data_IF_594820543970
#
_entry.id   IF_594820543970
#
_cell.length_a   1.000
_cell.length_b   1.000
_cell.length_c   1.000
_cell.angle_alpha   90.00
_cell.angle_beta   90.00
_cell.angle_gamma   90.00
#
_symmetry.space_group_name_H-M   'P 1'
#
loop_
_entity.id
_entity.type
_entity.pdbx_description
1 polymer ?
#
# COMPACT_ATOMS: atom_id res chain seq x y z
N UNK A 1 2.71 -23.02 23.30
CA UNK A 1 2.87 -22.35 21.84
C UNK A 1 1.57 -23.44 20.84
N UNK A 2 0.67 -22.94 21.03
CA UNK A 2 0.28 -23.41 19.54
C UNK A 2 0.70 -23.83 18.17
N UNK A 3 0.55 -24.96 17.49
CA UNK A 3 1.44 -25.19 16.09
C UNK A 3 0.89 -24.26 15.08
N UNK A 4 2.08 -24.02 14.19
CA UNK A 4 1.38 -23.08 13.45
C UNK A 4 0.82 -23.94 12.26
N UNK A 5 -0.17 -23.35 11.46
CA UNK A 5 -0.89 -24.56 10.53
C UNK A 5 -1.14 -23.26 9.52
N UNK A 6 -0.93 -24.31 8.25
CA UNK A 6 -1.02 -24.01 7.09
C UNK A 6 -2.34 -23.88 6.70
N UNK A 7 -2.95 -22.49 6.27
CA UNK A 7 -4.67 -22.70 5.75
C UNK A 7 -5.01 -22.88 4.66
N UNK A 8 -4.00 -22.32 3.86
CA UNK A 8 -4.14 -22.29 2.48
C UNK A 8 -2.67 -22.27 1.43
N UNK A 9 -2.18 -22.65 0.10
CA UNK A 9 -1.63 -22.27 -0.54
C UNK A 9 -1.93 -22.23 -1.81
N UNK A 10 -1.32 -21.35 -2.80
CA UNK A 10 -1.44 -20.83 -3.89
C UNK A 10 -0.23 -20.70 -5.13
N UNK A 11 -0.03 -20.88 -5.70
CA UNK A 11 1.25 -20.74 -7.09
C UNK A 11 0.62 -19.38 -7.91
N UNK A 12 1.54 -18.29 -7.72
CA UNK A 12 1.41 -17.21 -8.42
C UNK A 12 1.62 -17.22 -9.77
N UNK A 13 1.24 -16.19 -10.98
CA UNK A 13 1.63 -15.83 -11.99
C UNK A 13 3.51 -16.28 -12.61
N UNK A 14 3.86 -15.73 -11.84
CA UNK A 14 5.35 -15.61 -11.60
C UNK A 14 6.35 -16.35 -11.23
N UNK A 15 5.19 -18.06 -11.07
CA UNK A 15 5.96 -19.06 -10.34
C UNK A 15 5.94 -18.88 -8.86
N UNK A 16 5.74 -18.21 -8.28
CA UNK A 16 6.32 -18.04 -6.76
C UNK A 16 5.18 -18.92 -5.78
N UNK A 17 5.12 -19.26 -4.58
CA UNK A 17 4.07 -19.81 -4.05
C UNK A 17 4.18 -18.20 -2.50
N UNK A 18 2.43 -18.46 -2.81
CA UNK A 18 2.39 -17.45 -1.94
C UNK A 18 1.21 -18.61 -0.86
N UNK A 19 1.58 -18.68 0.76
CA UNK A 19 0.98 -19.27 1.64
C UNK A 19 0.07 -18.47 2.33
N UNK A 20 -1.22 -18.91 3.10
CA UNK A 20 -1.70 -17.99 4.41
C UNK A 20 -1.01 -19.36 5.19
N UNK A 21 -1.15 -18.84 6.63
CA UNK A 21 -0.70 -19.70 7.50
C UNK A 21 -1.27 -18.67 8.92
N UNK A 22 -1.84 -19.52 10.28
CA UNK A 22 -2.37 -19.00 11.06
C UNK A 22 -1.59 -20.09 12.51
N UNK A 23 -1.33 -19.11 13.47
CA UNK A 23 -0.76 -19.53 14.78
C UNK A 23 -1.71 -18.63 15.62
N UNK A 24 -1.82 -18.90 16.88
CA UNK A 24 -2.73 -18.26 17.93
C UNK A 24 -3.51 -16.96 17.78
N UNK A 25 -4.40 -17.41 16.42
CA UNK A 25 -5.36 -16.21 15.90
C UNK A 25 -4.87 -15.52 15.17
N UNK A 26 -3.41 -15.70 14.67
CA UNK A 26 -2.87 -14.92 13.87
C UNK A 26 -2.61 -15.57 12.52
N UNK A 27 -2.94 -14.50 11.86
CA UNK A 27 -2.70 -14.75 10.35
C UNK A 27 -1.20 -14.16 9.89
N UNK A 28 -0.85 -14.78 8.91
CA UNK A 28 0.52 -14.90 8.23
C UNK A 28 0.50 -14.66 6.46
N UNK A 29 0.67 -14.27 5.67
CA UNK A 29 0.94 -14.72 4.22
C UNK A 29 2.68 -14.36 4.10
N UNK A 30 3.17 -15.95 3.84
CA UNK A 30 4.04 -15.97 3.38
C UNK A 30 4.86 -16.66 1.65
N UNK A 31 5.41 -15.42 1.13
CA UNK A 31 5.82 -15.89 -0.63
C UNK A 31 6.76 -16.53 -0.52
N UNK A 32 7.24 -17.69 -1.16
CA UNK A 32 8.15 -18.39 -1.35
C UNK A 32 8.97 -19.07 0.67
N UNK A 33 8.12 -18.81 0.77
CA UNK A 33 8.55 -19.24 2.87
C UNK A 33 9.17 -17.46 3.44
N UNK A 34 9.15 -16.94 3.16
CA UNK A 34 9.37 -15.43 3.64
C UNK A 34 8.05 -14.63 3.69
N UNK A 35 7.75 -14.22 5.18
CA UNK A 35 6.75 -13.53 5.83
C UNK A 35 6.67 -12.05 5.19
N UNK A 36 5.26 -11.80 4.35
CA UNK A 36 5.41 -10.60 3.80
C UNK A 36 3.89 -9.81 4.21
N UNK A 37 3.39 -10.18 5.11
CA UNK A 37 1.93 -10.02 5.70
C UNK A 37 2.03 -10.99 6.98
N UNK A 38 1.70 -10.15 8.35
CA UNK A 38 1.22 -10.72 9.87
C UNK A 38 -0.16 -9.51 10.24
N UNK A 39 -0.81 -10.25 11.04
CA UNK A 39 -1.92 -9.37 11.70
C UNK A 39 -2.04 -8.95 12.88
N UNK A 40 -1.05 -9.82 13.33
CA UNK A 40 0.10 -9.37 14.79
C UNK A 40 0.53 -7.83 14.45
N UNK A 41 1.70 -8.04 13.24
CA UNK A 41 2.80 -6.67 13.22
C UNK A 41 1.70 -6.18 12.34
N UNK A 42 1.21 -4.76 12.01
CA UNK A 42 0.70 -4.03 11.03
C UNK A 42 0.60 -2.38 11.36
N UNK A 43 1.26 -1.86 12.02
CA UNK A 43 1.39 -0.42 12.42
C UNK A 43 1.95 0.40 11.33
N UNK A 44 2.93 -0.40 10.92
CA UNK A 44 3.00 0.43 9.52
C UNK A 44 2.05 0.66 8.41
N UNK A 45 1.47 -0.15 8.03
CA UNK A 45 0.10 -0.28 7.40
C UNK A 45 -0.66 1.08 7.85
N UNK A 46 -1.14 1.03 9.36
CA UNK A 46 -1.91 2.11 9.73
C UNK A 46 -1.25 3.69 9.89
N UNK A 47 0.07 3.51 9.85
CA UNK A 47 0.76 4.57 9.87
C UNK A 47 0.91 5.48 8.44
N UNK A 48 0.96 4.66 7.52
CA UNK A 48 1.10 4.80 6.00
C UNK A 48 -0.30 5.38 5.58
N UNK A 49 -1.19 4.59 6.10
CA UNK A 49 -2.77 4.66 5.52
C UNK A 49 -2.99 6.44 6.17
N UNK A 50 -2.92 6.70 7.58
CA UNK A 50 -2.85 7.72 7.98
C UNK A 50 -2.17 8.61 6.95
N UNK A 51 -0.99 8.84 6.85
CA UNK A 51 -0.32 9.95 6.32
C UNK A 51 -0.95 10.16 5.28
N UNK A 52 -1.28 9.03 4.21
CA UNK A 52 -1.56 9.17 2.92
C UNK A 52 -3.59 9.96 2.74
N UNK A 53 -3.88 9.50 3.84
CA UNK A 53 -5.54 10.09 4.46
C UNK A 53 -5.36 11.39 4.86
N UNK A 54 -4.38 12.12 5.46
CA UNK A 54 -4.16 13.50 6.07
C UNK A 54 -4.76 14.74 5.48
N UNK A 55 -3.66 14.61 3.51
CA UNK A 55 -3.97 15.85 3.43
C UNK A 55 -5.43 16.17 2.66
N UNK A 56 -6.14 14.81 2.06
CA UNK A 56 -7.41 14.57 1.51
C UNK A 56 -8.56 14.63 2.48
N UNK A 57 -8.61 14.21 3.82
CA UNK A 57 -9.53 14.30 4.85
C UNK A 57 -11.01 15.04 4.15
N UNK A 58 -10.43 16.45 3.90
CA UNK A 58 -11.88 17.56 2.92
C UNK A 58 -11.88 17.11 2.02
N UNK A 59 -11.49 16.34 1.25
CA UNK A 59 -11.97 16.03 -0.38
C UNK A 59 -13.07 15.66 -0.72
N UNK A 60 -13.69 16.16 -1.56
CA UNK A 60 -14.99 15.37 -1.76
C UNK A 60 -15.19 13.78 -2.53
N UNK A 61 -14.43 13.50 -3.33
CA UNK A 61 -14.03 12.29 -4.35
C UNK A 61 -12.78 12.32 -3.78
N UNK A 62 -12.54 11.79 -2.59
CA UNK A 62 -10.85 10.70 -2.24
C UNK A 62 -10.89 9.86 -3.03
N UNK A 63 -9.64 9.48 -3.90
CA UNK A 63 -9.61 7.89 -4.04
C UNK A 63 -7.69 7.72 -4.30
N UNK A 64 -7.32 6.82 -4.27
CA UNK A 64 -6.66 6.06 -3.69
C UNK A 64 -6.31 4.51 -4.15
N UNK A 65 -5.09 4.32 -4.86
CA UNK A 65 -4.65 2.99 -5.18
C UNK A 65 -3.64 2.43 -4.41
N UNK A 66 -4.12 1.13 -4.01
CA UNK A 66 -3.07 0.36 -2.87
C UNK A 66 -2.39 -0.78 -3.92
N UNK A 67 -1.42 -1.32 -4.29
CA UNK A 67 -0.60 -1.72 -4.70
C UNK A 67 -0.46 -3.08 -3.70
N UNK A 68 -1.35 -4.14 -3.29
CA UNK A 68 -1.93 -5.41 -3.56
C UNK A 68 -2.76 -5.38 -2.10
N UNK A 69 -3.07 -6.46 -2.07
CA UNK A 69 -4.29 -6.06 -0.48
C UNK A 69 -3.73 -6.63 1.01
N UNK A 70 -2.73 -7.61 0.50
CA UNK A 70 -1.98 -8.54 1.58
C UNK A 70 -3.33 -8.83 2.53
N UNK A 71 -3.37 -8.26 4.12
CA UNK A 71 -4.00 -8.74 5.47
C UNK A 71 -4.80 -7.70 5.07
N UNK A 72 -5.02 -7.16 4.20
CA UNK A 72 -6.18 -5.97 4.21
C UNK A 72 -6.13 -4.37 5.26
N UNK A 73 -4.83 -4.57 5.74
CA UNK A 73 -4.53 -3.73 7.26
C UNK A 73 -4.73 -2.44 6.89
N UNK A 74 -3.79 -1.81 5.52
CA UNK A 74 -4.12 -0.22 4.78
C UNK A 74 -5.21 0.10 4.25
N UNK A 75 -5.84 -1.10 3.62
CA UNK A 75 -7.34 -0.69 3.03
C UNK A 75 -8.26 -0.18 4.56
N UNK A 76 -7.78 -1.41 5.87
CA UNK A 76 -9.09 -0.81 6.26
C UNK A 76 -8.73 0.43 6.96
N UNK A 77 -7.38 0.39 7.36
CA UNK A 77 -7.43 2.00 8.27
C UNK A 77 -7.50 3.18 7.05
N UNK A 78 -7.19 3.07 5.58
CA UNK A 78 -8.01 4.21 5.21
C UNK A 78 -9.73 4.03 5.34
N UNK A 79 -9.95 3.16 4.88
CA UNK A 79 -11.72 3.31 5.29
C UNK A 79 -12.12 3.84 6.18
N UNK A 80 -11.24 3.90 7.44
CA UNK A 80 -11.61 4.09 8.63
C UNK A 80 -11.82 5.69 8.60
N UNK A 81 -10.57 5.61 8.34
CA UNK A 81 -9.99 7.80 8.25
C UNK A 81 -10.67 8.71 6.94
N UNK A 82 -11.09 7.61 6.08
CA UNK A 82 -11.95 8.39 5.07
C UNK A 82 -13.74 8.17 4.87
N UNK A 83 -14.19 8.47 5.69
CA UNK A 83 -15.46 8.12 5.99
C UNK A 83 -16.71 8.42 4.87
N UNK A 84 -16.05 9.06 3.53
CA UNK A 84 -16.76 10.00 2.45
C UNK A 84 -17.67 8.65 1.95
N UNK A 85 -18.63 9.05 1.29
CA UNK A 85 -19.20 8.08 0.69
C UNK A 85 -18.91 7.80 -0.50
N UNK A 86 -18.35 9.32 -1.15
CA UNK A 86 -17.79 9.12 -3.01
C UNK A 86 -15.84 8.72 -2.76
N UNK A 87 -15.91 7.95 -1.68
CA UNK A 87 -14.21 7.73 -1.80
C UNK A 87 -14.41 6.92 -2.47
N UNK A 88 -13.21 6.92 -2.94
CA UNK A 88 -12.78 5.11 -3.95
C UNK A 88 -11.52 4.60 -3.68
N UNK A 89 -11.34 3.44 -3.25
CA UNK A 89 -10.51 2.57 -2.89
C UNK A 89 -9.97 1.07 -3.66
N UNK A 90 -9.06 1.99 -4.62
CA UNK A 90 -8.49 0.95 -6.00
C UNK A 90 -7.95 -0.25 -5.57
N UNK A 91 -7.97 -1.52 -5.21
CA UNK A 91 -7.07 -2.34 -4.71
C UNK A 91 -6.30 -3.10 -5.86
N UNK A 92 -5.17 -3.06 -6.23
CA UNK A 92 -4.36 -4.00 -7.23
C UNK A 92 -4.08 -5.05 -6.72
N UNK A 93 -4.78 -6.49 -7.18
CA UNK A 93 -4.24 -7.53 -6.60
C UNK A 93 -4.46 -8.82 -7.60
N UNK A 94 -3.02 -8.93 -8.08
CA UNK A 94 -3.24 -9.92 -8.94
C UNK A 94 -3.39 -11.23 -8.34
N UNK A 95 -3.41 -11.43 -7.43
CA UNK A 95 -3.64 -13.24 -6.70
C UNK A 95 -4.97 -13.08 -6.23
N UNK A 96 -5.73 -13.81 -7.30
CA UNK A 96 -7.06 -14.43 -7.14
C UNK A 96 -7.52 -15.07 -5.81
N UNK A 97 -6.68 -16.06 -5.98
CA UNK A 97 -7.09 -17.09 -4.41
C UNK A 97 -7.13 -16.34 -3.10
N UNK A 98 -6.44 -14.97 -2.84
CA UNK A 98 -6.15 -14.51 -1.85
C UNK A 98 -7.39 -13.61 -1.40
N UNK A 99 -8.45 -13.58 -2.49
CA UNK A 99 -9.50 -12.79 -2.13
C UNK A 99 -10.32 -13.68 -1.79
N UNK A 100 -10.33 -15.11 -2.26
CA UNK A 100 -11.28 -16.31 -1.78
C UNK A 100 -11.03 -16.59 -0.02
N UNK A 101 -9.47 -16.41 -0.14
CA UNK A 101 -9.33 -16.44 1.22
C UNK A 101 -9.51 -15.19 2.56
N UNK A 102 -9.07 -14.10 1.64
CA UNK A 102 -10.32 -13.15 2.63
C UNK A 102 -11.61 -13.49 3.04
N UNK A 103 -12.22 -14.39 1.92
CA UNK A 103 -14.01 -14.03 2.33
C UNK A 103 -14.29 -15.77 3.25
N UNK A 104 -13.23 -16.43 3.18
CA UNK A 104 -13.39 -17.97 3.51
C UNK A 104 -12.58 -18.03 5.02
N UNK A 105 -11.79 -17.91 4.95
CA UNK A 105 -10.95 -17.77 6.26
C UNK A 105 -10.00 -16.64 6.69
N UNK A 106 -10.20 -15.75 6.21
CA UNK A 106 -10.22 -14.21 7.20
C UNK A 106 -11.34 -13.17 7.47
N UNK A 107 -12.31 -13.39 6.99
CA UNK A 107 -13.69 -12.44 7.32
C UNK A 107 -13.87 -12.05 8.19
N UNK A 108 -13.32 -12.16 9.60
CA UNK A 108 -13.80 -12.00 11.43
C UNK A 108 -12.60 -10.87 11.31
N UNK A 109 -11.50 -10.90 10.73
CA UNK A 109 -10.35 -9.14 10.52
C UNK A 109 -11.68 -7.96 10.17
N UNK A 110 -12.10 -7.99 9.15
CA UNK A 110 -13.25 -7.03 8.75
C UNK A 110 -14.19 -7.70 8.02
N UNK A 111 -15.54 -7.79 8.55
CA UNK A 111 -16.66 -8.76 8.09
C UNK A 111 -17.07 -7.98 6.65
N UNK A 112 -17.19 -8.45 5.53
CA UNK A 112 -18.20 -7.85 4.43
C UNK A 112 -17.04 -6.85 3.55
N UNK A 113 -16.10 -6.37 4.04
CA UNK A 113 -15.46 -5.19 3.37
C UNK A 113 -15.16 -5.13 2.15
N UNK A 114 -15.36 -6.72 1.09
CA UNK A 114 -15.39 -6.67 -0.35
C UNK A 114 -16.49 -6.02 -1.00
N UNK A 115 -17.71 -6.06 -0.24
CA UNK A 115 -19.03 -5.49 -0.31
C UNK A 115 -19.07 -4.33 -0.32
N UNK A 116 -18.19 -3.42 0.30
CA UNK A 116 -18.09 -1.68 0.58
C UNK A 116 -18.11 -1.02 -1.16
N UNK A 117 -19.21 -0.42 -1.13
CA UNK A 117 -19.42 0.14 -2.50
C UNK A 117 -17.90 1.32 -2.89
N UNK A 118 -17.27 1.71 -1.93
CA UNK A 118 -16.20 2.46 -2.10
C UNK A 118 -14.88 1.62 -3.04
N UNK A 119 -14.66 0.10 -2.67
CA UNK A 119 -14.14 -1.03 -2.79
C UNK A 119 -14.15 -1.46 -3.88
N UNK A 120 -12.68 -1.26 -4.68
CA UNK A 120 -12.90 -2.14 -6.36
C UNK A 120 -11.80 -3.20 -6.46
N UNK A 121 -11.89 -4.23 -6.57
CA UNK A 121 -10.55 -5.04 -6.89
C UNK A 121 -10.23 -5.49 -8.13
N UNK A 122 -9.14 -4.69 -8.54
CA UNK A 122 -8.50 -5.30 -9.82
C UNK A 122 -7.41 -6.23 -9.63
N UNK A 123 -7.87 -7.26 -10.76
CA UNK A 123 -6.82 -8.29 -10.63
C UNK A 123 -5.56 -8.04 -11.68
N UNK A 124 -4.70 -7.23 -11.32
CA UNK A 124 -3.71 -6.32 -12.34
C UNK A 124 -2.36 -5.56 -11.67
N UNK A 125 -0.80 -5.79 -11.66
CA UNK A 125 -0.49 -4.95 -11.16
C UNK A 125 -0.83 -3.01 -11.13
N UNK A 126 -0.21 -2.74 -9.68
CA UNK A 126 -0.85 -1.33 -9.58
C UNK A 126 0.18 -0.20 -10.44
N UNK A 127 1.02 -0.86 -10.79
CA UNK A 127 1.94 0.26 -11.98
C UNK A 127 0.75 0.24 -13.47
N UNK A 128 0.27 -0.86 -13.68
CA UNK A 128 -0.60 -0.74 -14.79
C UNK A 128 -2.12 -0.41 -14.93
N UNK A 129 -2.44 -0.23 -13.55
CA UNK A 129 -3.73 0.58 -13.32
C UNK A 129 -3.24 1.90 -13.26
N UNK A 130 -2.17 2.39 -12.82
CA UNK A 130 -1.47 3.81 -12.63
C UNK A 130 -1.39 4.21 -13.98
N UNK A 131 -0.40 3.98 -15.30
CA UNK A 131 -0.51 4.27 -16.05
C UNK A 131 -1.56 4.38 -16.80
N UNK A 132 -3.06 3.58 -16.81
CA UNK A 132 -3.96 3.55 -17.20
C UNK A 132 -5.36 5.25 -16.85
N UNK A 133 -4.72 5.49 -15.41
CA UNK A 133 -5.27 6.48 -14.67
C UNK A 133 -4.93 7.48 -14.87
N UNK A 134 -4.28 8.69 -15.63
CA UNK A 134 -3.29 9.55 -15.45
C UNK A 134 -4.18 10.70 -14.42
N UNK A 135 -3.47 11.76 -13.58
CA UNK A 135 -4.38 12.00 -12.55
C UNK A 135 -5.54 12.05 -12.01
N UNK A 136 -5.73 10.78 -11.48
CA UNK A 136 -6.85 10.05 -11.15
C UNK A 136 -6.72 9.77 -9.47
N UNK A 137 -5.41 9.80 -9.22
CA UNK A 137 -5.29 9.25 -7.21
C UNK A 137 -4.92 10.48 -6.31
N UNK A 138 -5.54 10.48 -5.29
CA UNK A 138 -4.82 11.28 -4.25
C UNK A 138 -3.46 10.73 -3.95
N UNK A 139 -3.93 9.60 -3.24
CA UNK A 139 -2.65 8.61 -2.92
C UNK A 139 -2.60 7.54 -3.73
N UNK A 140 -1.09 6.69 -3.98
CA UNK A 140 -0.69 5.74 -4.16
C UNK A 140 0.22 5.17 -3.20
N UNK A 141 -0.53 3.47 -2.63
CA UNK A 141 0.35 2.94 -1.28
C UNK A 141 1.28 1.69 -1.98
N UNK A 142 2.48 1.58 -1.34
CA UNK A 142 2.80 0.58 -1.06
C UNK A 142 3.59 0.01 -0.11
N UNK A 143 3.21 -1.43 -0.07
CA UNK A 143 4.03 -1.83 1.31
C UNK A 143 5.08 -3.08 0.87
N UNK A 144 6.44 -2.68 1.26
CA UNK A 144 7.36 -3.97 0.93
C UNK A 144 8.19 -3.48 1.63
N UNK A 145 7.77 -4.65 2.92
CA UNK A 145 8.89 -4.72 4.09
C UNK A 145 9.95 -6.05 4.04
N UNK A 146 9.44 -6.81 2.91
CA UNK A 146 10.15 -8.03 2.92
C UNK A 146 11.11 -8.35 1.63
N UNK A 147 11.36 -7.11 0.51
CA UNK A 147 11.81 -6.99 -0.65
C UNK A 147 12.52 -6.26 -0.57
N UNK A 148 13.12 -6.01 -1.52
CA UNK A 148 13.66 -4.56 -2.08
C UNK A 148 13.12 -3.86 -2.89
N UNK A 149 12.18 -2.91 -2.41
CA UNK A 149 11.93 -2.55 -4.23
C UNK A 149 12.38 -2.04 -5.11
N UNK A 150 12.19 -2.59 -6.40
CA UNK A 150 13.27 -1.92 -7.64
C UNK A 150 12.44 -1.29 -8.36
N UNK A 151 12.38 -0.15 -8.03
CA UNK A 151 11.43 1.06 -8.74
C UNK A 151 12.29 1.63 -9.74
N UNK A 152 12.08 1.32 -11.34
CA UNK A 152 13.06 2.35 -12.09
C UNK A 152 12.06 4.36 -12.24
N UNK A 153 13.62 4.92 -12.28
CA UNK A 153 12.47 5.86 -13.00
C UNK A 153 11.39 6.57 -13.95
N UNK A 154 11.39 5.75 -14.61
CA UNK A 154 10.23 5.53 -15.45
C UNK A 154 9.12 5.17 -15.01
N UNK A 155 9.11 3.79 -13.97
CA UNK A 155 7.56 3.67 -12.96
C UNK A 155 7.29 4.38 -11.92
N UNK A 156 8.65 5.37 -11.60
CA UNK A 156 8.20 6.53 -10.33
C UNK A 156 7.56 7.46 -11.75
N UNK A 157 7.89 7.93 -12.58
CA UNK A 157 7.40 8.88 -13.58
C UNK A 157 5.68 8.48 -13.89
N UNK A 158 5.66 7.12 -14.16
CA UNK A 158 3.84 6.71 -14.26
C UNK A 158 3.23 6.53 -13.04
N UNK A 159 3.67 6.60 -12.17
CA UNK A 159 3.25 6.69 -10.28
C UNK A 159 2.72 8.49 -10.30
N UNK A 160 4.00 8.97 -10.65
CA UNK A 160 3.89 10.54 -10.81
C UNK A 160 2.69 10.97 -12.04
N UNK A 161 2.46 10.82 -12.67
CA UNK A 161 1.77 10.72 -14.12
C UNK A 161 0.17 10.51 -12.86
N UNK A 162 -0.05 9.48 -12.90
CA UNK A 162 -1.19 8.96 -12.38
C UNK A 162 -1.92 9.67 -10.58
N UNK A 163 -1.07 10.48 -10.22
CA UNK A 163 -1.38 10.98 -9.17
C UNK A 163 -1.99 12.79 -9.55
N UNK A 164 -2.86 13.17 -8.66
CA UNK A 164 -3.25 14.52 -8.76
C UNK A 164 -2.66 15.30 -8.12
N UNK A 165 -2.47 16.44 -8.69
CA UNK A 165 -1.69 17.67 -7.78
C UNK A 165 -1.86 17.67 -6.66
N UNK A 166 -0.74 17.92 -5.87
CA UNK A 166 -0.44 17.49 -4.33
C UNK A 166 -0.63 15.99 -4.00
N UNK A 167 -1.10 15.17 -4.29
CA UNK A 167 -0.86 13.93 -4.36
C UNK A 167 0.32 13.05 -3.18
N UNK A 168 0.28 12.08 -3.26
CA UNK A 168 0.97 11.51 -2.35
C UNK A 168 1.29 9.80 -3.05
N UNK A 169 2.19 9.58 -3.06
CA UNK A 169 3.22 8.33 -3.77
C UNK A 169 3.85 7.47 -1.80
N UNK A 170 3.11 7.17 -1.42
CA UNK A 170 3.56 6.05 -0.23
C UNK A 170 4.17 4.92 0.19
N UNK A 171 5.31 5.08 0.18
CA UNK A 171 5.81 3.59 0.73
C UNK A 171 6.31 2.89 1.16
N UNK A 172 5.99 2.36 2.07
CA UNK A 172 6.35 1.51 3.41
C UNK A 172 7.63 0.29 3.18
N UNK A 173 8.65 0.56 3.71
CA UNK A 173 9.86 -0.18 3.45
C UNK A 173 10.27 -0.51 5.17
N UNK A 174 11.41 -1.80 4.86
CA UNK A 174 11.93 -1.96 6.06
C UNK A 174 12.84 -1.65 7.06
N UNK A 175 13.66 -0.68 6.25
CA UNK A 175 14.77 0.03 6.55
C UNK A 175 14.89 1.21 5.52
N UNK A 176 15.37 2.37 5.49
CA UNK A 176 15.62 3.51 4.63
C UNK A 176 16.35 2.95 3.77
N UNK A 177 15.70 3.26 2.48
CA UNK A 177 16.51 2.99 0.79
C UNK A 177 16.22 4.60 0.26
N UNK A 178 18.01 4.55 0.48
CA UNK A 178 18.52 6.21 -0.28
C UNK A 178 18.43 5.88 -1.47
N UNK A 179 18.30 4.76 -2.21
CA UNK A 179 18.32 4.51 -3.96
C UNK A 179 17.24 4.87 -4.30
N UNK A 180 15.96 4.33 -3.73
CA UNK A 180 14.45 4.26 -3.65
C UNK A 180 14.25 5.68 -3.85
N UNK A 181 14.76 6.67 -2.37
CA UNK A 181 14.34 7.99 -2.62
C UNK A 181 15.34 8.79 -3.46
N UNK A 182 16.32 9.07 -3.95
CA UNK A 182 16.66 9.13 -5.00
C UNK A 182 16.31 8.78 -6.55
N UNK A 183 15.57 8.02 -6.66
CA UNK A 183 14.56 7.29 -7.92
C UNK A 183 13.14 8.39 -7.94
N UNK A 184 12.77 8.36 -6.68
CA UNK A 184 11.27 9.25 -6.91
C UNK A 184 11.51 10.85 -7.06
N UNK A 185 13.17 11.37 -6.33
CA UNK A 185 13.14 12.53 -6.72
C UNK A 185 13.46 12.48 -8.35
N UNK A 186 14.40 11.94 -8.68
CA UNK A 186 14.67 12.01 -10.30
C UNK A 186 13.34 12.12 -11.09
N UNK A 187 12.26 11.26 -10.79
CA UNK A 187 10.94 11.26 -11.17
C UNK A 187 10.13 12.46 -10.92
N UNK A 188 10.57 13.54 -9.74
CA UNK A 188 10.06 14.87 -9.63
C UNK A 188 9.27 14.95 -8.64
N UNK A 189 9.48 14.02 -7.57
CA UNK A 189 8.96 13.99 -6.13
C UNK A 189 9.64 14.55 -5.29
N UNK A 190 8.93 15.31 -4.54
CA UNK A 190 9.03 15.84 -3.36
C UNK A 190 9.52 15.15 -2.28
N UNK A 191 10.72 14.24 -1.98
CA UNK A 191 10.74 13.19 -0.97
C UNK A 191 11.41 13.35 0.47
N UNK A 192 10.45 12.76 1.56
CA UNK A 192 10.69 12.85 2.55
C UNK A 192 10.44 11.61 2.97
N UNK A 193 11.09 11.30 4.47
CA UNK A 193 11.26 9.97 5.19
C UNK A 193 10.74 9.54 6.60
N UNK A 194 9.99 8.62 7.02
CA UNK A 194 9.32 8.51 8.50
C UNK A 194 9.62 7.40 8.94
N UNK A 195 10.07 7.36 10.48
CA UNK A 195 10.54 5.77 10.52
C UNK A 195 8.98 5.47 12.06
N UNK A 196 8.39 4.84 11.53
CA UNK A 196 6.86 3.87 11.93
C UNK A 196 7.37 3.30 13.14
N UNK A 197 6.46 2.42 13.98
CA UNK A 197 6.45 1.29 14.45
C UNK A 197 5.59 0.39 13.69
N UNK A 198 6.45 -0.33 13.35
CA UNK A 198 5.85 -2.08 12.39
C UNK A 198 4.80 -2.34 13.29
N UNK A 199 4.87 -2.48 14.87
CA UNK A 199 3.41 -3.40 15.24
C UNK A 199 2.98 -2.22 16.68
N UNK A 200 1.74 -2.45 16.80
CA UNK A 200 1.48 -1.57 18.61
C UNK A 200 1.42 -2.34 19.71
N UNK A 201 1.78 -3.48 19.04
CA UNK A 201 2.26 -4.69 20.50
C UNK A 201 3.54 -5.33 20.58
N UNK A 202 4.02 -5.25 22.09
CA UNK A 202 5.34 -5.64 22.06
C UNK A 202 5.81 -4.65 23.24
N UNK A 203 7.20 -4.95 23.72
CA UNK A 203 8.08 -4.41 24.63
C UNK A 203 9.12 -3.37 24.28
N UNK A 204 9.35 -4.20 22.38
CA UNK A 204 10.34 -4.09 21.87
C UNK A 204 10.12 -3.84 20.29
N UNK A 205 9.65 -2.86 19.75
CA UNK A 205 8.83 -2.72 18.06
C UNK A 205 10.08 -2.36 17.33
N UNK A 206 9.97 -3.24 16.37
CA UNK A 206 11.10 -2.75 14.92
C UNK A 206 10.39 -1.77 14.22
N UNK A 207 10.93 -0.59 14.16
CA UNK A 207 10.72 0.32 13.36
C UNK A 207 10.95 0.02 11.69
N UNK A 208 9.51 0.34 10.85
CA UNK A 208 9.80 0.67 9.34
C UNK A 208 9.74 1.69 8.99
N UNK A 209 10.20 2.46 7.60
CA UNK A 209 10.29 3.44 6.71
C UNK A 209 9.42 3.72 5.76
N UNK A 210 8.76 4.60 6.11
CA UNK A 210 7.88 5.01 5.15
C UNK A 210 8.53 6.38 4.30
N UNK A 211 8.45 6.12 3.16
CA UNK A 211 8.92 6.97 2.21
C UNK A 211 8.03 7.90 1.35
N UNK A 212 7.60 9.01 1.56
CA UNK A 212 6.26 9.43 1.19
C UNK A 212 7.18 10.61 0.02
N UNK A 213 6.39 10.45 -1.16
CA UNK A 213 6.65 11.60 -2.26
C UNK A 213 5.68 11.75 -2.14
N UNK A 214 5.70 12.96 -2.80
CA UNK A 214 4.92 14.69 -2.75
C UNK A 214 4.92 15.28 -4.09
N UNK A 215 4.04 14.59 -4.93
CA UNK A 215 3.85 15.54 -6.38
C UNK A 215 3.34 17.13 -6.34
N UNK A 216 4.50 17.55 -6.12
CA UNK A 216 5.14 19.20 -6.10
C UNK A 216 3.27 19.87 -6.73
N UNK A 217 3.53 21.44 -6.39
CA UNK A 217 2.90 22.34 -7.73
C UNK A 217 3.74 22.64 -8.63
N UNK A 218 2.98 22.45 -9.66
CA UNK A 218 3.16 23.12 -10.71
C UNK A 218 3.65 24.30 -10.65
N UNK A 219 4.88 25.07 -10.50
CA UNK A 219 5.28 26.49 -10.32
C UNK A 219 5.40 26.69 -11.51
N UNK A 220 4.75 27.22 -12.95
CA UNK A 220 4.98 27.38 -14.14
C UNK A 220 6.62 28.74 -14.04
N UNK A 221 7.68 28.13 -14.78
CA UNK A 221 8.90 29.25 -14.57
C UNK A 221 8.53 30.20 -15.25
N UNK A 222 8.20 31.32 -14.88
CA UNK A 222 8.15 32.65 -14.99
C UNK A 222 9.74 33.51 -15.76
N UNK A 223 9.58 33.15 -16.79
CA UNK A 223 10.68 33.93 -17.61
C UNK A 223 11.12 35.65 -16.71
N UNK A 224 12.10 35.81 -16.47
CA UNK A 224 12.29 36.61 -16.21
C UNK A 224 12.28 37.56 -17.20
N UNK A 225 11.77 38.53 -17.77
CA UNK A 225 11.99 39.15 -18.47
C UNK A 225 13.02 40.04 -18.20
N UNK A 226 14.30 39.90 -19.01
CA UNK A 226 15.36 40.63 -18.88
C UNK A 226 14.80 42.40 -19.51
#
# INVERSE_FOLDING_TARGET
>A
MKPITKLASSTLPDGSVLDLWERDGFHFLLRDGVQTASSFSHGSNEAAAAMAAAPVKRANQPSFLLDGLGLGFTLFALMDQIRREKARFIVAEPCKPLLNWHKELMDQERPGFLHDPRVSVEFAPALQIARKNPKSFHAILSHSTHERMNLSVAEASDYFAALKQGGLLVITVARPDARLSRTLQKAGFEVSTEAVPASHKGKKTAFHTVILGKKGRFVPFSAHQS
#
